data_IF_668851642333
#
_entry.id   IF_668851642333
#
_cell.length_a   1.000
_cell.length_b   1.000
_cell.length_c   1.000
_cell.angle_alpha   90.00
_cell.angle_beta   90.00
_cell.angle_gamma   90.00
#
_symmetry.space_group_name_H-M   'P 1'
#
loop_
_entity.id
_entity.type
_entity.pdbx_description
1 polymer ?
#
# COMPACT_ATOMS: atom_id res chain seq x y z
N UNK A 1 11.46 9.40 7.62
CA UNK A 1 11.08 9.12 6.52
C UNK A 1 11.13 9.55 5.38
N UNK A 2 10.74 8.55 4.05
CA UNK A 2 10.64 8.83 2.67
C UNK A 2 9.85 7.98 2.01
N UNK A 3 8.82 8.37 1.58
CA UNK A 3 8.19 7.26 0.59
C UNK A 3 8.29 7.66 -0.72
N UNK A 4 8.10 6.58 -1.48
CA UNK A 4 8.09 6.55 -3.26
C UNK A 4 7.65 5.54 -3.55
N UNK A 5 6.35 6.04 -4.72
CA UNK A 5 5.62 4.83 -5.30
C UNK A 5 5.97 4.93 -6.84
N UNK A 6 6.36 3.30 -7.30
CA UNK A 6 6.74 3.24 -8.40
C UNK A 6 5.58 2.97 -9.31
N UNK A 7 4.36 2.80 -8.77
CA UNK A 7 2.93 2.40 -9.32
C UNK A 7 2.24 0.99 -9.01
N UNK A 8 1.32 0.74 -9.43
CA UNK A 8 0.38 -0.31 -8.88
C UNK A 8 0.56 -0.25 -7.31
N UNK A 9 0.88 -1.20 -6.11
CA UNK A 9 0.57 -1.56 -5.06
C UNK A 9 2.53 -1.11 -4.67
N UNK A 10 3.28 -0.73 -5.50
CA UNK A 10 4.85 -1.05 -5.27
C UNK A 10 5.05 0.69 -4.50
N UNK A 11 5.88 0.05 -3.59
CA UNK A 11 6.42 1.31 -2.58
C UNK A 11 7.56 1.08 -1.83
N UNK A 12 8.46 1.95 -2.09
CA UNK A 12 10.09 2.37 -1.15
C UNK A 12 9.53 2.64 -0.31
N UNK A 13 9.99 2.62 1.20
CA UNK A 13 9.82 3.19 2.51
C UNK A 13 11.08 3.43 2.83
N UNK A 14 11.74 4.60 3.15
CA UNK A 14 13.12 4.56 3.66
C UNK A 14 13.28 5.26 5.16
N UNK A 15 13.71 4.73 5.63
CA UNK A 15 14.21 5.38 6.74
C UNK A 15 15.30 5.17 8.02
N UNK A 16 16.37 6.43 7.36
CA UNK A 16 18.01 5.96 7.43
C UNK A 16 18.27 5.76 6.20
N UNK A 17 19.25 4.35 6.73
CA UNK A 17 20.12 3.45 5.84
C UNK A 17 18.95 2.42 5.35
N UNK A 18 18.15 2.27 6.53
CA UNK A 18 16.95 0.89 6.02
C UNK A 18 15.72 1.16 5.04
N UNK A 19 15.87 0.54 4.15
CA UNK A 19 14.82 0.22 3.05
C UNK A 19 13.49 -0.64 3.06
N UNK A 20 12.64 -0.05 3.07
CA UNK A 20 11.84 -1.56 2.89
C UNK A 20 10.98 -1.40 1.64
N UNK A 21 10.97 -2.22 0.52
CA UNK A 21 10.13 -2.36 -0.53
C UNK A 21 9.07 -3.10 -0.47
N UNK A 22 7.60 -2.78 -0.90
CA UNK A 22 6.54 -3.30 -0.72
C UNK A 22 6.19 -3.68 -2.31
N UNK A 23 5.10 -5.18 -2.57
CA UNK A 23 5.27 -5.34 -3.64
C UNK A 23 5.71 -5.28 -4.92
N UNK A 24 7.13 -5.49 -5.13
CA UNK A 24 8.01 -5.10 -6.27
C UNK A 24 7.09 -5.90 -8.05
N UNK A 25 7.26 -5.10 -8.92
CA UNK A 25 5.96 -5.79 -9.81
C UNK A 25 7.57 -5.92 -11.19
N UNK A 26 7.05 -7.09 -12.56
CA UNK A 26 7.40 -6.96 -13.62
C UNK A 26 7.27 -5.77 -14.54
N UNK A 27 7.67 -6.04 -15.29
CA UNK A 27 7.89 -5.02 -16.49
C UNK A 27 6.45 -5.45 -17.75
N UNK A 28 6.61 -6.50 -17.38
CA UNK A 28 4.77 -7.11 -18.35
C UNK A 28 3.85 -6.45 -18.15
N UNK A 29 3.56 -5.76 -16.95
CA UNK A 29 2.32 -5.20 -16.50
C UNK A 29 2.76 -3.65 -17.48
N UNK A 30 3.83 -3.25 -18.14
CA UNK A 30 3.72 -1.81 -19.18
C UNK A 30 4.88 -0.74 -18.12
N UNK A 31 4.97 -1.18 -16.99
CA UNK A 31 5.91 0.10 -16.04
C UNK A 31 6.96 -0.12 -15.78
N UNK A 32 8.19 0.59 -15.33
CA UNK A 32 8.98 0.07 -15.45
C UNK A 32 9.56 -0.43 -13.83
N UNK A 33 10.18 -1.98 -13.95
CA UNK A 33 10.29 -2.33 -12.52
C UNK A 33 11.21 -1.33 -11.68
N UNK A 34 10.64 -1.60 -10.65
CA UNK A 34 11.61 -1.08 -9.36
C UNK A 34 13.23 -1.54 -9.20
N UNK A 35 13.79 -0.70 -9.32
CA UNK A 35 15.41 -0.89 -9.19
C UNK A 35 16.15 -0.34 -7.96
N UNK A 36 16.23 -0.75 -6.82
CA UNK A 36 16.92 0.27 -5.91
C UNK A 36 17.33 -1.12 -4.88
N UNK A 37 18.47 -0.96 -3.64
CA UNK A 37 18.30 -1.80 -2.75
C UNK A 37 17.46 -1.88 -1.63
N UNK A 38 16.69 -2.87 -1.14
CA UNK A 38 16.20 -2.58 -0.35
C UNK A 38 17.20 -4.04 1.33
N UNK A 39 16.52 -3.68 2.00
CA UNK A 39 16.66 -4.59 3.03
C UNK A 39 15.62 -5.23 3.63
N UNK A 40 14.29 -5.38 3.46
CA UNK A 40 13.08 -6.00 3.43
C UNK A 40 12.32 -5.77 2.37
N UNK A 41 11.91 -7.10 1.83
CA UNK A 41 10.90 -7.13 0.88
C UNK A 41 9.58 -7.84 1.47
N UNK A 42 8.39 -7.17 1.24
CA UNK A 42 6.96 -7.89 1.56
C UNK A 42 6.25 -7.75 0.05
N UNK A 43 5.99 -8.88 -0.21
CA UNK A 43 4.95 -9.42 -0.96
C UNK A 43 4.13 -9.83 -0.32
N UNK A 44 2.73 -9.11 -0.60
CA UNK A 44 1.17 -9.23 -0.13
C UNK A 44 0.34 -10.53 -0.67
N UNK A 45 0.69 -11.01 -1.69
CA UNK A 45 0.42 -11.94 -2.81
C UNK A 45 1.20 -12.25 -3.80
N UNK A 46 1.07 -13.71 -4.38
CA UNK A 46 1.85 -14.04 -5.74
C UNK A 46 1.00 -14.05 -6.86
N UNK A 47 0.33 -12.66 -7.02
CA UNK A 47 -0.04 -12.53 -8.47
C UNK A 47 1.18 -11.51 -9.19
N UNK A 48 1.27 -11.77 -10.53
CA UNK A 48 2.40 -11.65 -11.03
C UNK A 48 2.74 -10.19 -11.11
N UNK A 49 1.82 -9.21 -11.01
CA UNK A 49 1.85 -7.69 -10.67
C UNK A 49 2.61 -7.38 -9.55
N UNK A 50 2.52 -8.35 -8.43
CA UNK A 50 2.94 -7.83 -6.99
C UNK A 50 4.59 -8.54 -6.62
N UNK A 51 4.85 -9.44 -6.79
CA UNK A 51 6.10 -10.62 -6.40
C UNK A 51 7.11 -10.93 -7.14
N UNK A 52 7.36 -9.51 -8.15
CA UNK A 52 8.83 -10.17 -8.65
C UNK A 52 10.29 -9.10 -7.83
N UNK A 53 10.51 -9.93 -6.80
CA UNK A 53 11.38 -9.72 -6.20
C UNK A 53 13.03 -9.83 -6.82
N UNK A 54 13.06 -10.29 -7.59
CA UNK A 54 14.14 -10.59 -8.75
C UNK A 54 14.45 -9.06 -9.28
N UNK A 55 13.72 -8.52 -9.12
CA UNK A 55 13.89 -6.74 -9.63
C UNK A 55 14.62 -5.94 -8.69
N UNK A 56 14.49 -6.50 -7.15
CA UNK A 56 15.31 -5.77 -6.23
C UNK A 56 16.84 -6.86 -6.03
N UNK A 57 17.83 -6.01 -5.46
CA UNK A 57 19.22 -6.78 -5.54
C UNK A 57 19.33 -7.90 -4.87
N UNK A 58 20.27 -8.72 -4.89
CA UNK A 58 20.37 -9.75 -4.06
C UNK A 58 20.52 -9.26 -2.24
N UNK A 59 19.96 -9.81 -1.44
CA UNK A 59 20.55 -9.62 0.58
C UNK A 59 18.97 -9.02 1.28
N UNK A 60 18.40 -8.73 0.59
CA UNK A 60 16.93 -8.54 1.30
C UNK A 60 16.56 -9.92 1.89
N UNK A 61 15.60 -9.57 3.26
CA UNK A 61 15.04 -10.53 3.71
C UNK A 61 13.49 -10.17 3.32
N UNK A 62 13.10 -11.54 2.76
CA UNK A 62 11.84 -11.56 1.88
C UNK A 62 10.37 -11.88 2.88
N UNK A 63 9.87 -11.66 3.15
CA UNK A 63 8.43 -11.82 3.95
C UNK A 63 7.27 -11.99 2.96
N UNK A 64 6.56 -13.00 3.20
CA UNK A 64 5.39 -13.74 2.37
C UNK A 64 4.48 -14.37 3.20
N UNK A 65 3.21 -13.74 3.02
CA UNK A 65 1.83 -14.41 4.06
C UNK A 65 1.96 -13.20 5.52
N UNK A 66 0.61 -13.94 6.28
CA UNK A 66 0.23 -13.51 7.52
C UNK A 66 1.39 -13.90 7.93
N UNK A 67 1.71 -13.34 9.55
CA UNK A 67 2.47 -13.60 10.47
C UNK A 67 3.41 -11.84 11.10
N UNK A 68 3.68 -12.77 12.21
CA UNK A 68 4.54 -11.42 13.19
C UNK A 68 5.71 -11.46 12.59
N UNK A 69 6.59 -10.42 12.16
CA UNK A 69 7.83 -10.74 12.18
C UNK A 69 8.76 -9.14 12.41
N UNK A 70 9.91 -9.68 13.00
CA UNK A 70 10.85 -8.38 13.10
C UNK A 70 12.21 -8.43 12.75
N UNK A 71 12.13 -7.59 11.67
CA UNK A 71 13.28 -7.73 10.55
C UNK A 71 14.48 -6.28 10.81
N UNK A 72 15.52 -6.21 11.64
CA UNK A 72 15.76 -5.21 11.60
C UNK A 72 15.57 -4.48 12.14
N UNK A 73 15.06 -3.92 12.92
CA UNK A 73 14.34 -3.10 14.01
C UNK A 73 12.72 -2.81 12.72
N UNK A 74 12.79 -3.10 12.26
CA UNK A 74 11.03 -3.00 11.76
C UNK A 74 10.30 -3.85 12.02
N UNK A 75 8.92 -3.77 12.79
CA UNK A 75 7.94 -4.92 13.40
C UNK A 75 6.82 -4.78 12.35
N UNK A 76 6.74 -6.15 12.06
CA UNK A 76 5.60 -6.25 10.78
C UNK A 76 4.68 -7.46 10.73
N UNK A 77 3.48 -6.98 10.59
CA UNK A 77 2.10 -7.80 10.86
C UNK A 77 1.29 -8.15 9.41
N UNK A 78 1.56 -8.82 9.35
CA UNK A 78 0.49 -9.41 8.16
C UNK A 78 -1.18 -10.07 8.66
N UNK A 79 -1.72 -9.22 7.70
CA UNK A 79 -2.87 -10.05 8.58
C UNK A 79 -3.41 -10.49 7.22
N UNK A 80 -3.82 -11.80 7.25
CA UNK A 80 -4.95 -12.31 6.06
C UNK A 80 -5.97 -11.73 5.68
N UNK A 81 -5.98 -11.34 4.98
CA UNK A 81 -7.39 -11.18 3.85
C UNK A 81 -7.64 -11.55 2.30
N UNK A 82 -8.90 -11.00 1.62
CA UNK A 82 -9.12 -12.01 0.80
C UNK A 82 -8.84 -11.07 -0.60
N UNK A 83 -8.70 -11.30 -2.09
CA UNK A 83 -8.33 -10.36 -2.89
C UNK A 83 -9.76 -10.14 -3.59
N UNK A 84 -11.54 -10.61 -2.89
CA UNK A 84 -12.46 -10.92 -3.72
C UNK A 84 -13.29 -10.61 -2.47
N UNK A 85 -14.65 -10.86 -3.00
CA UNK A 85 -16.11 -10.99 -1.91
C UNK A 85 -16.44 -12.32 -1.79
N UNK A 86 -15.48 -13.21 -2.65
CA UNK A 86 -15.62 -14.37 -1.93
C UNK A 86 -15.18 -15.29 -1.66
N UNK A 87 -14.25 -14.50 -0.75
CA UNK A 87 -13.37 -15.67 0.13
C UNK A 87 -12.25 -16.18 -0.25
N UNK A 88 -11.49 -15.32 -1.57
CA UNK A 88 -10.70 -15.76 -2.14
C UNK A 88 -10.86 -16.66 -3.13
N UNK A 89 -12.11 -17.19 -3.84
CA UNK A 89 -12.16 -18.38 -4.73
C UNK A 89 -12.30 -17.72 -5.95
N UNK A 90 -12.17 -16.73 -6.03
CA UNK A 90 -11.90 -16.38 -7.47
C UNK A 90 -10.30 -15.38 -7.91
N UNK A 91 -9.66 -14.95 -6.48
CA UNK A 91 -8.52 -14.19 -6.80
C UNK A 91 -7.61 -14.35 -5.99
N UNK A 92 -7.90 -15.30 -4.71
CA UNK A 92 -6.90 -15.53 -3.75
C UNK A 92 -6.94 -15.03 -2.50
N UNK A 93 -6.28 -15.56 -1.69
CA UNK A 93 -5.69 -14.59 -0.16
C UNK A 93 -5.30 -13.31 -0.80
N UNK A 94 -5.16 -12.43 -0.13
CA UNK A 94 -4.36 -10.86 0.30
C UNK A 94 -4.08 -10.94 1.27
N UNK A 95 -2.70 -10.07 2.12
CA UNK A 95 -2.05 -10.05 3.20
C UNK A 95 -2.08 -8.45 3.19
N UNK A 96 -2.63 -8.00 4.20
CA UNK A 96 -2.28 -6.43 4.93
C UNK A 96 -1.15 -6.81 5.68
N UNK A 97 -0.45 -6.05 5.09
CA UNK A 97 1.00 -5.24 6.25
C UNK A 97 0.73 -4.05 6.98
N UNK A 98 1.02 -4.39 8.44
CA UNK A 98 0.93 -3.10 9.29
C UNK A 98 2.41 -3.72 9.53
N UNK A 99 2.99 -2.06 9.70
CA UNK A 99 4.51 -1.63 9.30
C UNK A 99 4.92 -0.96 10.66
N UNK A 100 5.83 -1.02 11.25
CA UNK A 100 6.14 -0.15 12.44
C UNK A 100 7.29 0.23 12.32
N UNK A 101 7.95 1.49 12.04
CA UNK A 101 9.03 1.82 12.09
C UNK A 101 9.29 3.33 12.45
N UNK A 102 10.57 4.60 12.62
CA UNK A 102 10.33 5.38 12.93
C UNK A 102 9.32 5.81 13.67
N UNK A 103 8.76 5.32 14.74
CA UNK A 103 7.28 5.61 15.91
C UNK A 103 6.51 5.53 14.90
N UNK A 104 6.27 5.45 14.01
CA UNK A 104 4.83 5.11 12.97
C UNK A 104 4.17 3.67 12.61
N UNK A 105 2.92 3.88 12.47
CA UNK A 105 2.13 2.88 12.18
C UNK A 105 2.16 2.84 10.13
N UNK A 106 2.59 2.07 9.59
CA UNK A 106 1.91 1.94 8.15
C UNK A 106 1.02 1.29 8.27
N UNK A 107 -0.36 1.06 7.06
CA UNK A 107 -1.04 -0.31 6.84
C UNK A 107 -1.10 0.06 5.22
N UNK A 108 -0.41 -1.54 4.33
CA UNK A 108 -0.38 -1.87 3.14
C UNK A 108 -1.79 -2.59 2.84
N UNK A 109 -2.66 -2.01 2.04
CA UNK A 109 -4.04 -2.90 1.84
C UNK A 109 -3.45 -4.21 1.05
N UNK A 110 -2.48 -4.16 0.12
CA UNK A 110 -2.02 -4.94 -0.95
C UNK A 110 -3.43 -5.05 -1.99
N UNK A 111 -3.97 -5.86 -2.17
CA UNK A 111 -5.00 -5.83 -2.95
C UNK A 111 -6.37 -6.10 -2.37
N UNK A 112 -6.27 -5.72 -1.48
CA UNK A 112 -7.75 -5.94 0.03
C UNK A 112 -8.96 -5.89 -1.65
N UNK A 113 -9.84 -6.62 -1.27
CA UNK A 113 -11.23 -6.97 -2.65
C UNK A 113 -12.32 -7.64 -1.78
N UNK A 114 -12.25 -7.27 -0.48
CA UNK A 114 -13.70 -7.68 0.54
C UNK A 114 -14.63 -6.43 0.54
N UNK A 115 -15.99 -6.88 0.63
CA UNK A 115 -16.48 -6.07 0.91
C UNK A 115 -16.76 -4.84 1.70
N UNK A 116 -16.53 -5.25 2.92
CA UNK A 116 -16.11 -4.47 3.86
C UNK A 116 -14.46 -5.17 4.47
N UNK A 117 -14.07 -3.97 5.40
CA UNK A 117 -13.16 -4.40 6.59
C UNK A 117 -13.48 -5.54 7.66
N UNK A 118 -13.45 -6.59 8.29
CA UNK A 118 -13.90 -7.04 9.04
C UNK A 118 -13.58 -6.54 10.34
N UNK A 119 -14.23 -6.09 11.31
CA UNK A 119 -14.14 -5.84 12.85
C UNK A 119 -12.85 -6.47 13.39
N UNK A 120 -12.37 -7.91 13.24
CA UNK A 120 -11.53 -8.57 13.93
C UNK A 120 -10.47 -7.94 12.76
N UNK A 121 -10.47 -7.73 11.81
CA UNK A 121 -9.70 -7.11 10.83
C UNK A 121 -8.89 -6.05 11.26
N UNK A 122 -10.03 -5.08 11.66
CA UNK A 122 -9.91 -3.63 12.26
C UNK A 122 -8.80 -3.61 13.56
N UNK A 123 -9.37 -4.43 14.21
CA UNK A 123 -8.72 -4.96 15.38
C UNK A 123 -7.62 -4.85 15.38
N UNK A 124 -7.29 -6.39 14.61
CA UNK A 124 -5.72 -5.99 14.38
C UNK A 124 -4.78 -5.34 13.61
N UNK A 125 -4.93 -4.47 12.91
CA UNK A 125 -4.81 -3.08 11.99
C UNK A 125 -4.27 -2.30 13.06
N UNK A 126 -5.61 -1.55 14.01
CA UNK A 126 -5.75 -0.77 15.38
C UNK A 126 -5.38 0.40 14.85
N UNK A 127 -4.55 1.46 15.29
CA UNK A 127 -4.34 2.71 14.96
C UNK A 127 -3.50 2.82 13.53
N UNK A 128 -3.55 3.80 12.89
CA UNK A 128 -2.46 3.87 11.79
C UNK A 128 -2.24 4.97 11.26
N UNK A 129 -0.80 5.59 10.76
CA UNK A 129 -1.01 7.09 10.42
C UNK A 129 -0.67 7.07 9.39
N UNK A 130 -0.10 5.84 8.41
CA UNK A 130 -0.37 6.04 6.59
C UNK A 130 -0.58 4.86 6.18
N UNK A 131 -1.66 5.23 5.20
CA UNK A 131 -2.48 4.24 5.15
C UNK A 131 -2.18 3.96 3.02
N UNK A 132 -2.38 3.00 2.81
CA UNK A 132 -1.74 2.56 1.53
C UNK A 132 -3.41 2.17 0.65
N UNK A 133 -3.68 2.50 -0.03
CA UNK A 133 -5.00 1.99 -0.16
C UNK A 133 -5.69 1.80 -1.99
N UNK A 134 -5.63 0.82 -2.51
CA UNK A 134 -6.21 0.24 -3.72
C UNK A 134 -7.42 0.54 -4.00
N UNK A 135 -7.29 1.88 -5.17
CA UNK A 135 -8.75 2.88 -5.34
C UNK A 135 -8.87 2.45 -7.01
N UNK A 136 -8.37 1.15 -7.61
CA UNK A 136 -8.63 1.07 -9.34
C UNK A 136 -9.82 -0.03 -9.64
N UNK A 137 -11.08 0.09 -8.35
CA UNK A 137 -11.72 -0.81 -8.90
C UNK A 137 -12.13 -1.91 -9.64
N UNK A 138 -11.22 -2.58 -10.62
CA UNK A 138 -11.60 -3.92 -11.82
C UNK A 138 -11.18 -4.73 -10.64
N UNK A 139 -9.64 -4.92 -10.35
CA UNK A 139 -9.35 -5.84 -9.49
C UNK A 139 -9.34 -5.98 -8.33
N UNK A 140 -9.43 -4.72 -7.31
CA UNK A 140 -9.29 -4.67 -6.30
C UNK A 140 -11.07 -4.06 -5.77
N UNK A 141 -10.91 -3.41 -4.47
CA UNK A 141 -12.35 -2.59 -3.82
C UNK A 141 -11.68 -1.00 -5.19
N UNK A 142 -13.17 -0.43 -5.26
CA UNK A 142 -13.19 0.84 -6.03
C UNK A 142 -13.62 1.90 -5.25
N UNK A 143 -13.50 3.07 -5.43
CA UNK A 143 -13.02 4.41 -5.56
C UNK A 143 -14.22 4.40 -3.69
N UNK A 144 -15.30 4.08 -3.70
CA UNK A 144 -16.32 4.51 -2.96
C UNK A 144 -16.13 3.07 -1.53
N UNK A 145 -15.41 1.49 -2.06
CA UNK A 145 -15.52 0.58 -0.89
C UNK A 145 -13.61 1.06 -0.42
N UNK A 146 -13.23 1.54 -1.01
CA UNK A 146 -12.18 2.65 -0.62
C UNK A 146 -12.42 3.91 0.33
N UNK A 147 -13.26 4.74 0.37
CA UNK A 147 -12.99 5.76 1.02
C UNK A 147 -14.09 5.15 2.50
N UNK A 148 -14.83 4.13 2.46
CA UNK A 148 -15.82 3.05 3.38
C UNK A 148 -14.36 2.62 4.24
N UNK A 149 -13.42 1.99 3.39
CA UNK A 149 -12.33 1.67 4.44
C UNK A 149 -11.65 2.39 5.34
N UNK A 150 -11.24 3.74 4.65
CA UNK A 150 -10.45 5.02 4.88
C UNK A 150 -11.09 5.37 6.15
N UNK A 151 -12.87 5.32 6.39
CA UNK A 151 -13.35 5.96 7.35
C UNK A 151 -13.16 5.12 8.14
N UNK A 152 -13.09 3.41 8.17
CA UNK A 152 -13.12 2.39 9.04
C UNK A 152 -11.80 2.65 9.94
N UNK A 153 -10.55 2.97 9.33
CA UNK A 153 -9.16 3.07 9.88
C UNK A 153 -8.62 4.57 10.16
N UNK A 154 -9.41 5.48 10.00
CA UNK A 154 -9.20 6.73 10.45
C UNK A 154 -7.85 6.92 10.72
N UNK A 155 -7.06 6.72 8.98
CA UNK A 155 -5.67 6.98 9.23
C UNK A 155 -5.06 8.24 9.00
N UNK A 156 -3.93 9.06 10.05
CA UNK A 156 -3.51 10.25 9.92
C UNK A 156 -3.64 10.91 8.36
N UNK A 157 -2.46 10.02 7.86
CA UNK A 157 -2.59 10.26 5.94
C UNK A 157 -3.02 8.79 5.15
N UNK A 158 -3.70 8.80 4.00
CA UNK A 158 -3.80 8.06 2.98
C UNK A 158 -3.45 8.84 1.81
N UNK A 159 -2.52 7.67 1.14
CA UNK A 159 -1.72 7.59 -0.13
C UNK A 159 -2.36 6.49 -0.69
N UNK A 160 -3.89 7.06 -2.14
CA UNK A 160 -4.21 5.85 -2.77
C UNK A 160 -3.47 5.00 -3.81
N UNK A 161 -3.26 3.92 -4.25
CA UNK A 161 -2.82 3.56 -5.15
C UNK A 161 -3.51 2.50 -6.24
N UNK A 162 -2.54 1.30 -6.36
CA UNK A 162 -3.36 0.58 -7.67
C UNK A 162 -4.32 1.43 -8.88
N UNK A 163 -4.26 2.13 -9.24
CA UNK A 163 -5.14 2.90 -9.90
C UNK A 163 -4.38 3.06 -11.61
N UNK A 164 -5.30 3.61 -12.18
CA UNK A 164 -4.49 4.03 -13.76
C UNK A 164 -3.46 5.33 -14.04
N UNK A 165 -2.66 4.62 -14.34
CA UNK A 165 -1.41 5.53 -14.94
C UNK A 165 -0.86 5.50 -15.89
N UNK A 166 -0.14 6.59 -16.77
CA UNK A 166 0.69 6.61 -18.15
C UNK A 166 1.05 5.02 -18.33
N UNK A 167 1.34 4.50 -19.29
CA UNK A 167 1.89 3.25 -19.39
C UNK A 167 1.71 1.78 -18.62
N UNK A 168 0.90 1.86 -18.06
CA UNK A 168 0.23 1.01 -17.20
C UNK A 168 -0.74 -0.06 -18.38
N UNK A 169 -0.56 -1.44 -18.47
CA UNK A 169 -1.44 -2.10 -19.84
C UNK A 169 -2.52 -2.66 -18.66
N UNK A 170 -2.30 -2.95 -17.67
CA UNK A 170 -3.66 -3.28 -16.82
C UNK A 170 -4.64 -2.18 -16.56
N UNK A 171 -5.94 -2.50 -17.29
CA UNK A 171 -6.83 -1.15 -16.72
C UNK A 171 -7.58 -1.58 -15.58
N UNK A 172 -7.53 -0.03 -14.77
CA UNK A 172 -8.07 0.41 -13.63
C UNK A 172 -8.58 2.01 -13.55
N UNK A 173 -9.51 2.20 -13.72
CA UNK A 173 -10.24 3.12 -12.80
C UNK A 173 -8.87 4.37 -12.41
N UNK A 174 -9.08 5.71 -12.43
CA UNK A 174 -8.32 6.90 -12.33
C UNK A 174 -8.27 7.16 -10.95
N UNK A 175 -7.85 7.51 -10.23
CA UNK A 175 -8.25 8.13 -8.52
C UNK A 175 -8.98 9.43 -8.43
N UNK A 176 -9.07 9.76 -9.73
CA UNK A 176 -10.67 10.96 -9.22
C UNK A 176 -11.56 10.91 -8.65
N UNK A 177 -12.37 9.59 -8.76
CA UNK A 177 -13.67 9.18 -8.24
C UNK A 177 -13.11 8.94 -6.15
N UNK A 178 -12.08 8.63 -5.88
CA UNK A 178 -11.79 8.45 -4.97
C UNK A 178 -11.53 10.06 -4.18
N UNK A 179 -10.41 10.65 -4.79
CA UNK A 179 -10.42 11.96 -4.40
C UNK A 179 -11.54 12.50 -4.42
N UNK A 180 -12.52 12.44 -4.98
CA UNK A 180 -13.98 13.13 -4.88
C UNK A 180 -14.25 12.60 -3.40
N UNK A 181 -14.69 10.99 -2.81
CA UNK A 181 -15.12 10.66 -1.98
C UNK A 181 -14.45 11.38 -0.91
N UNK A 182 -13.22 11.02 -0.81
CA UNK A 182 -12.44 11.67 0.44
C UNK A 182 -12.47 13.21 0.26
N UNK A 183 -13.01 14.33 -0.43
CA UNK A 183 -12.86 15.58 -0.77
C UNK A 183 -12.16 16.23 -0.66
N UNK A 184 -10.54 15.80 -0.98
CA UNK A 184 -9.51 16.25 -1.46
C UNK A 184 -9.39 16.60 -2.87
N UNK A 185 -9.24 18.06 -3.08
CA UNK A 185 -9.44 19.38 -4.06
C UNK A 185 -8.07 19.87 -4.28
N UNK A 186 -7.47 19.82 -5.86
CA UNK A 186 -6.27 20.55 -6.14
C UNK A 186 -5.01 20.42 -5.40
N UNK A 187 -4.99 18.58 -4.83
CA UNK A 187 -3.81 17.92 -4.96
C UNK A 187 -2.89 18.20 -6.13
N UNK A 188 -1.31 18.12 -5.68
CA UNK A 188 -0.62 18.78 -6.80
C UNK A 188 0.32 16.92 -6.80
N UNK A 189 0.23 15.87 -7.62
CA UNK A 189 1.36 14.77 -7.63
C UNK A 189 2.72 14.87 -7.16
N UNK A 190 3.12 14.19 -6.07
CA UNK A 190 4.28 14.76 -5.17
C UNK A 190 5.51 13.10 -6.40
N UNK A 191 6.82 13.28 -6.13
CA UNK A 191 7.87 12.73 -6.74
C UNK A 191 7.83 11.39 -5.50
N UNK A 192 7.60 12.06 -4.04
CA UNK A 192 8.10 11.26 -3.33
C UNK A 192 7.14 12.28 -2.02
N UNK A 193 7.28 11.39 -0.91
CA UNK A 193 6.37 12.17 0.27
C UNK A 193 7.94 11.88 1.79
N UNK A 194 8.00 12.79 2.04
CA UNK A 194 9.22 13.11 2.84
C UNK A 194 8.23 13.77 4.56
N UNK A 195 8.24 12.89 5.67
CA UNK A 195 7.83 12.89 6.62
C UNK A 195 9.27 12.59 7.81
N UNK A 196 7.95 13.20 8.90
CA UNK A 196 9.04 13.22 10.70
C UNK A 196 7.22 12.70 11.51
N UNK A 197 7.47 11.90 12.51
CA UNK A 197 6.75 11.86 13.06
C UNK A 197 5.86 12.88 13.54
N UNK A 198 6.26 14.39 13.86
CA UNK A 198 5.92 15.25 13.85
C UNK A 198 4.52 16.07 13.00
N UNK A 199 4.99 15.69 11.43
CA UNK A 199 4.90 16.28 10.70
C UNK A 199 2.78 15.29 10.68
N UNK A 200 2.61 14.57 11.40
CA UNK A 200 1.72 13.68 11.55
C UNK A 200 0.89 14.09 12.92
N UNK A 201 0.66 15.25 12.87
CA UNK A 201 -0.04 16.04 13.94
C UNK A 201 -1.39 14.92 14.56
N UNK A 202 -1.97 15.06 15.51
CA UNK A 202 -3.35 14.58 15.57
C UNK A 202 -4.50 15.86 14.65
N UNK A 203 -5.24 15.45 13.52
CA UNK A 203 -6.02 16.27 12.89
C UNK A 203 -7.12 15.30 12.49
N UNK A 204 -8.11 16.53 13.01
CA UNK A 204 -9.59 16.34 12.96
C UNK A 204 -9.93 14.70 11.87
N UNK A 205 -9.06 15.30 10.42
CA UNK A 205 -9.70 14.65 9.55
C UNK A 205 -8.61 13.61 8.83
N UNK A 206 -8.16 12.83 7.75
CA UNK A 206 -7.04 12.04 7.34
C UNK A 206 -7.10 13.08 5.93
N UNK A 207 -5.67 13.39 5.90
CA UNK A 207 -5.08 14.07 5.09
C UNK A 207 -4.45 13.01 3.66
N UNK A 208 -5.50 13.66 2.36
CA UNK A 208 -4.96 12.64 1.32
C UNK A 208 -3.48 13.36 0.82
N UNK A 209 -2.62 12.32 0.10
CA UNK A 209 -1.39 12.50 -0.37
C UNK A 209 -1.42 11.41 -2.00
N UNK A 210 -1.71 12.37 -2.72
CA UNK A 210 -0.81 11.77 -4.14
C UNK A 210 0.38 11.90 -4.63
N UNK A 211 0.68 10.66 -5.11
CA UNK A 211 2.13 10.51 -5.36
C UNK A 211 1.98 10.05 -6.85
N UNK A 212 2.97 10.61 -7.55
CA UNK A 212 3.21 10.10 -9.16
C UNK A 212 4.76 9.37 -8.86
N UNK A 213 4.78 7.77 -10.30
CA UNK A 213 5.58 7.90 -10.79
C UNK A 213 6.53 8.82 -11.53
N UNK A 214 7.58 9.02 -11.29
CA UNK A 214 9.07 9.39 -12.08
C UNK A 214 9.12 8.82 -13.35
#
# INVERSE_FOLDING_TARGET
>A
MVITWYGQACFKVQSGDLVLAIDPFGKEIGLTPPRFKADVVLVTHEHHDHNNVESIPEGAFVVRGPGEYEIKGVAVTGISTFHDTKEGKERGRNTIYVIEMEEMRLAHLGDFGEEKIRPETLEQIGEIDILFVPVGGTYTIDAEAAAEVVNAIEPRLVIPMHYAISGLKIKLDGPEQFLKEMGAKNLTPEDRLTLKRKDLSETESTRVVLLKTG
#
